data_IF_224259784137
#
_entry.id   IF_224259784137
#
_cell.length_a   1.000
_cell.length_b   1.000
_cell.length_c   1.000
_cell.angle_alpha   90.00
_cell.angle_beta   90.00
_cell.angle_gamma   90.00
#
_symmetry.space_group_name_H-M   'P 1'
#
loop_
_entity.id
_entity.type
_entity.pdbx_description
1 polymer ?
#
# COMPACT_ATOMS: atom_id res chain seq x y z
N UNK A 1 -6.43 -2.14 24.59
CA UNK A 1 -7.35 -2.57 25.49
C UNK A 1 -6.42 -2.90 26.33
N UNK A 2 -6.38 -3.88 27.94
CA UNK A 2 -5.80 -4.18 28.65
C UNK A 2 -6.01 -5.44 28.49
N UNK A 3 -4.61 -6.27 28.24
CA UNK A 3 -4.57 -7.79 28.32
C UNK A 3 -3.92 -8.39 29.41
N UNK A 4 -4.64 -8.15 30.43
CA UNK A 4 -4.06 -9.08 31.98
C UNK A 4 -4.05 -10.88 31.52
N UNK A 5 -3.18 -11.01 31.46
CA UNK A 5 -3.21 -12.67 31.64
C UNK A 5 -2.16 -13.43 32.72
N UNK A 6 -3.10 -14.67 33.33
CA UNK A 6 -3.29 -14.96 34.42
C UNK A 6 -1.64 -15.74 35.22
N UNK A 7 -0.52 -14.95 36.03
CA UNK A 7 0.56 -15.85 36.38
C UNK A 7 0.20 -16.49 37.35
N UNK A 8 -0.15 -18.04 37.41
CA UNK A 8 -0.95 -18.36 38.46
C UNK A 8 -0.47 -19.78 38.20
N UNK A 9 0.47 -19.81 38.50
CA UNK A 9 1.66 -21.43 38.73
C UNK A 9 1.90 -21.54 40.12
N UNK A 10 1.76 -22.71 41.30
CA UNK A 10 1.39 -22.46 42.31
C UNK A 10 2.64 -22.95 43.03
N UNK A 11 3.53 -22.25 43.14
CA UNK A 11 5.09 -22.57 44.24
C UNK A 11 4.81 -23.38 45.54
N UNK A 12 4.78 -24.71 45.30
CA UNK A 12 4.00 -25.64 46.65
C UNK A 12 5.60 -25.78 47.04
N UNK A 13 5.96 -24.36 48.27
CA UNK A 13 7.47 -24.99 48.58
C UNK A 13 7.47 -26.05 49.86
N UNK A 14 7.68 -27.44 49.65
CA UNK A 14 7.53 -28.44 50.73
C UNK A 14 8.52 -28.50 51.28
N UNK A 15 8.74 -28.33 52.83
CA UNK A 15 9.57 -28.37 53.51
C UNK A 15 10.32 -29.62 54.18
N UNK A 16 11.91 -30.01 53.72
CA UNK A 16 12.41 -30.97 53.94
C UNK A 16 12.57 -31.31 55.67
N UNK A 17 12.01 -32.35 55.95
CA UNK A 17 11.73 -33.21 57.52
C UNK A 17 12.18 -34.32 56.65
N UNK A 18 13.85 -34.41 57.36
CA UNK A 18 14.71 -35.38 57.58
C UNK A 18 14.54 -37.17 57.68
N UNK A 19 13.30 -37.76 56.82
CA UNK A 19 13.61 -39.46 56.83
C UNK A 19 14.33 -40.24 55.30
N UNK A 20 14.55 -40.92 56.16
CA UNK A 20 15.37 -42.20 55.30
C UNK A 20 14.74 -42.79 53.86
N UNK A 21 14.17 -41.71 53.06
CA UNK A 21 13.18 -42.30 51.78
C UNK A 21 14.09 -43.48 51.22
N UNK A 22 13.41 -44.22 50.96
CA UNK A 22 13.71 -45.55 50.04
C UNK A 22 14.65 -45.07 48.39
N UNK A 23 15.84 -44.82 47.81
CA UNK A 23 15.99 -43.87 47.15
C UNK A 23 15.81 -44.36 45.26
N UNK A 24 14.77 -45.50 45.33
CA UNK A 24 14.20 -45.84 44.48
C UNK A 24 13.40 -44.41 44.30
N UNK A 25 12.76 -44.17 44.71
CA UNK A 25 11.87 -42.59 44.96
C UNK A 25 12.70 -41.61 43.98
N UNK A 26 13.61 -41.09 43.80
CA UNK A 26 14.50 -40.32 43.45
C UNK A 26 14.84 -40.44 41.64
N UNK A 27 14.88 -41.76 41.51
CA UNK A 27 14.78 -41.98 40.00
C UNK A 27 13.29 -41.61 39.25
N UNK A 28 12.46 -41.81 40.00
CA UNK A 28 10.82 -41.74 39.54
C UNK A 28 10.55 -40.19 39.78
N UNK A 29 11.13 -39.69 40.76
CA UNK A 29 11.29 -38.28 40.37
C UNK A 29 11.62 -37.39 39.30
N UNK A 30 12.76 -38.17 38.93
CA UNK A 30 13.34 -37.86 37.86
C UNK A 30 12.72 -37.92 36.37
N UNK A 31 11.83 -39.42 36.21
CA UNK A 31 11.31 -39.66 35.63
C UNK A 31 10.65 -38.89 35.24
N UNK A 32 9.39 -39.09 36.02
CA UNK A 32 8.39 -37.82 36.34
C UNK A 32 9.11 -36.37 35.17
N UNK A 33 10.21 -35.55 36.09
CA UNK A 33 10.59 -34.62 35.40
C UNK A 33 10.61 -34.70 33.84
N UNK A 34 11.03 -35.84 33.21
CA UNK A 34 11.63 -35.75 31.83
C UNK A 34 10.04 -36.12 30.87
N UNK A 35 9.50 -37.24 31.52
CA UNK A 35 7.99 -37.08 30.20
C UNK A 35 7.17 -36.16 30.85
N UNK A 36 7.26 -34.99 31.91
CA UNK A 36 6.71 -33.60 31.49
C UNK A 36 7.06 -32.53 30.52
N UNK A 37 8.77 -33.27 30.49
CA UNK A 37 9.68 -32.53 29.56
C UNK A 37 9.17 -32.97 28.10
N UNK A 38 8.81 -34.00 28.05
CA UNK A 38 8.18 -34.21 26.53
C UNK A 38 6.73 -33.78 26.31
N UNK A 39 6.08 -33.78 27.03
CA UNK A 39 4.26 -33.27 27.54
C UNK A 39 5.15 -31.90 26.90
N UNK A 40 5.30 -30.91 27.36
CA UNK A 40 6.40 -29.57 26.63
C UNK A 40 6.68 -29.38 25.91
N UNK A 41 7.58 -30.28 25.19
CA UNK A 41 8.67 -30.52 23.57
C UNK A 41 7.45 -30.70 22.86
N UNK A 42 6.54 -32.03 23.21
CA UNK A 42 5.60 -31.91 21.95
C UNK A 42 4.64 -31.64 21.45
N UNK A 43 4.22 -30.41 22.99
CA UNK A 43 3.50 -29.48 22.69
C UNK A 43 4.23 -28.46 21.99
N UNK A 44 5.09 -28.02 21.71
CA UNK A 44 5.82 -27.20 21.12
C UNK A 44 5.81 -27.78 19.50
N UNK A 45 6.26 -28.84 19.76
CA UNK A 45 6.08 -29.56 18.13
C UNK A 45 4.80 -29.26 17.54
N UNK A 46 3.47 -29.42 18.17
CA UNK A 46 2.37 -29.40 17.30
C UNK A 46 1.95 -28.06 17.26
N UNK A 47 2.58 -27.18 18.19
CA UNK A 47 2.05 -25.76 17.36
C UNK A 47 2.94 -24.94 16.71
N UNK A 48 4.28 -25.55 16.31
CA UNK A 48 5.04 -25.38 14.87
C UNK A 48 4.32 -26.17 14.01
N UNK A 49 3.57 -27.03 13.54
CA UNK A 49 3.46 -27.47 12.69
C UNK A 49 2.18 -26.82 12.35
N UNK A 50 1.18 -26.50 13.66
CA UNK A 50 0.00 -25.03 13.27
C UNK A 50 0.88 -24.13 12.43
N UNK A 51 1.64 -23.29 13.20
CA UNK A 51 2.07 -22.33 12.36
C UNK A 51 2.50 -22.19 11.05
N UNK A 52 3.43 -23.76 10.86
CA UNK A 52 3.35 -24.00 9.42
C UNK A 52 2.62 -24.16 8.66
N UNK A 53 1.80 -24.44 8.70
CA UNK A 53 0.37 -24.66 8.37
C UNK A 53 -0.42 -23.48 7.76
N UNK A 54 -0.28 -22.50 8.76
CA UNK A 54 -0.77 -21.38 8.76
C UNK A 54 0.31 -20.53 7.76
N UNK A 55 1.58 -20.29 7.84
CA UNK A 55 2.31 -20.08 7.00
C UNK A 55 2.09 -20.49 5.21
N UNK A 56 2.27 -21.94 5.44
CA UNK A 56 1.52 -22.64 3.76
C UNK A 56 -0.01 -21.55 3.15
N UNK A 57 -0.92 -21.50 4.22
CA UNK A 57 -2.07 -20.75 3.81
C UNK A 57 -1.64 -19.56 3.56
N UNK A 58 -1.09 -18.71 4.03
CA UNK A 58 -0.62 -17.61 3.78
C UNK A 58 -0.47 -17.09 2.52
N UNK A 59 0.83 -17.91 1.96
CA UNK A 59 1.67 -18.47 0.67
C UNK A 59 0.24 -18.36 -0.31
N UNK A 60 -0.16 -19.50 -0.01
CA UNK A 60 -1.45 -20.07 -0.85
C UNK A 60 -2.28 -18.40 -1.40
N UNK A 61 -2.47 -17.78 -0.08
CA UNK A 61 -3.32 -16.72 0.03
C UNK A 61 -2.33 -15.41 -1.27
N UNK A 62 -1.72 -15.06 -0.69
CA UNK A 62 -0.76 -14.21 -1.47
C UNK A 62 -0.49 -14.73 -2.74
N UNK A 63 -0.65 -16.00 -3.63
CA UNK A 63 0.09 -16.13 -4.48
C UNK A 63 -1.80 -16.13 -5.50
N UNK A 64 -2.76 -16.34 -4.84
CA UNK A 64 -4.06 -16.42 -4.95
C UNK A 64 -4.38 -14.82 -5.03
N UNK A 65 -4.03 -14.09 -4.71
CA UNK A 65 -3.98 -12.37 -4.32
C UNK A 65 -3.57 -11.69 -5.52
N UNK A 66 -2.19 -12.28 -5.97
CA UNK A 66 -1.47 -11.82 -6.43
C UNK A 66 -1.55 -12.32 -8.19
N UNK A 67 -2.13 -12.96 -8.41
CA UNK A 67 -3.02 -13.78 -9.96
C UNK A 67 -4.17 -12.96 -10.32
N UNK A 68 -5.18 -12.48 -8.99
CA UNK A 68 -6.53 -11.46 -9.19
C UNK A 68 -5.99 -10.29 -9.24
N UNK A 69 -4.92 -9.70 -9.15
CA UNK A 69 -4.05 -8.06 -9.50
C UNK A 69 -3.59 -7.93 -10.73
N UNK A 70 -3.20 -9.20 -11.27
CA UNK A 70 -2.70 -9.59 -12.58
C UNK A 70 -3.99 -9.63 -13.61
N UNK A 71 -4.66 -10.46 -13.13
CA UNK A 71 -6.00 -10.64 -14.10
C UNK A 71 -6.70 -9.33 -14.07
N UNK A 72 -6.73 -8.20 -13.16
CA UNK A 72 -7.71 -7.35 -13.11
C UNK A 72 -6.54 -5.74 -13.99
N UNK A 73 -5.40 -5.87 -13.77
CA UNK A 73 -4.29 -4.98 -14.54
C UNK A 73 -4.58 -5.42 -16.09
N UNK A 74 -4.77 -6.65 -16.97
CA UNK A 74 -4.83 -7.12 -17.91
C UNK A 74 -5.98 -5.92 -18.42
N UNK A 75 -6.87 -6.77 -17.48
CA UNK A 75 -8.47 -6.50 -17.96
C UNK A 75 -8.51 -5.01 -17.83
N UNK A 76 -8.24 -3.51 -17.06
CA UNK A 76 -7.87 -2.41 -16.76
C UNK A 76 -7.38 -2.24 -18.14
N UNK A 77 -5.69 -2.67 -18.58
CA UNK A 77 -5.10 -2.78 -19.55
C UNK A 77 -6.18 -2.29 -21.16
N UNK A 78 -6.77 -3.70 -20.91
CA UNK A 78 -7.80 -3.42 -22.27
C UNK A 78 -8.98 -3.02 -22.61
N UNK A 79 -9.02 -2.31 -21.76
CA UNK A 79 -10.45 -1.43 -20.70
C UNK A 79 -9.81 0.07 -21.68
N UNK A 80 -8.52 -0.17 -20.85
CA UNK A 80 -7.47 1.65 -21.72
C UNK A 80 -7.60 1.56 -23.20
N UNK A 81 -7.05 0.70 -23.78
CA UNK A 81 -7.09 0.39 -25.21
C UNK A 81 -8.74 0.49 -26.01
N UNK A 82 -9.73 0.36 -25.33
CA UNK A 82 -10.84 -0.31 -26.07
C UNK A 82 -11.16 1.74 -26.06
N UNK A 83 -10.94 2.68 -24.88
CA UNK A 83 -11.39 4.24 -24.61
C UNK A 83 -10.47 4.48 -25.95
N UNK A 84 -8.99 4.55 -25.95
CA UNK A 84 -8.50 4.85 -26.84
C UNK A 84 -9.39 4.69 -28.19
N UNK A 85 -9.67 4.03 -28.56
CA UNK A 85 -10.06 3.86 -29.79
C UNK A 85 -11.67 4.38 -29.93
N UNK A 86 -12.30 4.40 -28.86
CA UNK A 86 -13.85 5.16 -29.02
C UNK A 86 -13.73 6.31 -28.82
N UNK A 87 -12.94 7.04 -28.10
CA UNK A 87 -12.55 8.62 -28.40
C UNK A 87 -12.01 8.91 -29.97
N UNK A 88 -11.29 7.85 -30.50
CA UNK A 88 -10.79 7.88 -31.89
C UNK A 88 -12.27 8.14 -32.86
N UNK A 89 -12.97 6.85 -32.90
CA UNK A 89 -14.45 7.17 -33.18
C UNK A 89 -15.27 8.29 -32.88
N UNK A 90 -15.13 9.03 -31.76
CA UNK A 90 -15.69 9.86 -31.45
C UNK A 90 -15.18 11.63 -32.12
N UNK A 91 -13.88 11.59 -32.29
CA UNK A 91 -13.33 12.46 -33.48
C UNK A 91 -13.28 12.69 -34.60
N UNK A 92 -13.40 11.38 -34.85
CA UNK A 92 -13.45 10.65 -36.23
C UNK A 92 -15.22 11.38 -37.23
N UNK A 93 -16.26 11.20 -36.36
CA UNK A 93 -17.64 11.30 -35.75
C UNK A 93 -18.24 12.95 -35.93
N UNK A 94 -17.17 13.68 -35.14
CA UNK A 94 -17.34 15.09 -34.85
C UNK A 94 -16.83 15.64 -36.59
N UNK A 95 -15.61 15.56 -36.99
CA UNK A 95 -15.29 15.83 -38.20
C UNK A 95 -16.21 15.60 -39.19
N UNK A 96 -16.31 13.86 -39.31
CA UNK A 96 -17.83 14.16 -40.30
C UNK A 96 -18.96 15.59 -40.35
N UNK A 97 -19.07 14.96 -38.86
CA UNK A 97 -20.41 15.63 -38.89
C UNK A 97 -20.29 17.72 -39.24
N UNK A 98 -19.11 17.75 -38.96
CA UNK A 98 -18.37 19.13 -39.14
C UNK A 98 -18.71 19.67 -40.97
N UNK A 99 -18.13 18.70 -41.38
CA UNK A 99 -18.02 18.59 -42.71
C UNK A 99 -19.34 18.68 -43.11
N UNK A 100 -20.24 17.73 -42.66
CA UNK A 100 -21.65 17.81 -43.23
C UNK A 100 -22.43 19.42 -43.25
N UNK A 101 -22.83 19.51 -42.12
CA UNK A 101 -22.70 21.24 -41.48
C UNK A 101 -21.97 22.01 -42.46
N UNK A 102 -21.08 22.05 -42.72
CA UNK A 102 -20.20 23.27 -43.58
C UNK A 102 -21.04 23.23 -45.22
N UNK A 103 -20.63 21.98 -45.67
CA UNK A 103 -21.52 21.21 -46.73
C UNK A 103 -22.95 21.86 -46.80
N UNK A 104 -24.35 21.52 -45.72
CA UNK A 104 -25.28 22.04 -45.82
C UNK A 104 -25.15 23.55 -45.35
N UNK A 105 -24.77 24.29 -44.63
CA UNK A 105 -24.78 25.48 -44.68
C UNK A 105 -23.93 26.37 -45.85
N UNK A 106 -23.13 26.04 -46.78
CA UNK A 106 -23.02 26.03 -48.43
C UNK A 106 -23.72 25.90 -49.33
N UNK A 107 -24.42 24.58 -48.92
CA UNK A 107 -26.02 24.43 -50.13
C UNK A 107 -27.16 25.38 -49.75
N UNK A 108 -27.16 25.42 -48.25
CA UNK A 108 -28.03 26.84 -47.89
C UNK A 108 -27.57 27.77 -48.29
N UNK A 109 -26.60 28.47 -48.47
CA UNK A 109 -25.83 29.92 -48.81
C UNK A 109 -26.65 29.49 -50.27
N UNK A 110 -25.79 29.12 -50.96
CA UNK A 110 -25.63 29.09 -52.54
C UNK A 110 -27.24 29.32 -52.93
N UNK A 111 -28.09 27.88 -52.36
CA UNK A 111 -29.50 28.54 -52.32
C UNK A 111 -30.42 30.03 -52.08
N UNK A 112 -29.80 30.54 -51.00
CA UNK A 112 -30.03 31.90 -50.47
C UNK A 112 -29.58 33.30 -51.21
N UNK A 113 -27.90 33.08 -51.97
CA UNK A 113 -27.76 33.79 -52.61
C UNK A 113 -27.91 33.31 -53.95
N UNK A 114 -27.72 32.58 -54.83
CA UNK A 114 -28.27 32.63 -56.05
C UNK A 114 -30.09 33.01 -56.05
N UNK A 115 -30.90 32.33 -54.93
CA UNK A 115 -31.92 32.91 -54.30
C UNK A 115 -32.48 34.36 -54.34
N UNK A 116 -31.27 35.26 -54.36
CA UNK A 116 -31.72 36.59 -54.87
C UNK A 116 -33.34 36.40 -55.84
N UNK A 117 -34.18 37.05 -55.71
CA UNK A 117 -35.67 36.71 -55.84
C UNK A 117 -35.97 36.26 -57.12
N UNK A 118 -35.14 36.29 -58.22
CA UNK A 118 -35.12 35.94 -59.91
C UNK A 118 -34.75 34.84 -59.78
N UNK A 119 -33.92 34.21 -59.17
CA UNK A 119 -33.50 32.61 -59.84
C UNK A 119 -33.87 31.31 -59.39
N UNK A 120 -34.70 31.24 -58.29
CA UNK A 120 -35.21 30.23 -57.87
C UNK A 120 -36.38 29.86 -58.81
N UNK A 121 -37.19 31.40 -59.09
CA UNK A 121 -37.80 31.47 -60.70
C UNK A 121 -37.55 30.99 -61.80
N UNK A 122 -36.30 31.59 -61.90
CA UNK A 122 -35.66 31.24 -62.70
C UNK A 122 -35.08 29.07 -63.33
N UNK A 123 -34.99 28.44 -62.35
CA UNK A 123 -34.85 27.60 -62.35
C UNK A 123 -36.35 26.10 -62.55
N UNK A 124 -37.63 27.14 -62.30
CA UNK A 124 -38.42 26.61 -62.75
C UNK A 124 -39.10 26.89 -63.82
N UNK A 125 -38.86 28.44 -64.38
CA UNK A 125 -39.19 28.89 -65.26
C UNK A 125 -38.23 28.54 -66.79
N UNK A 126 -36.69 28.09 -66.38
CA UNK A 126 -36.00 27.49 -67.44
C UNK A 126 -36.07 25.69 -67.14
N UNK A 127 -37.08 25.37 -66.73
CA UNK A 127 -37.29 24.32 -66.65
C UNK A 127 -37.85 23.47 -68.19
N UNK A 128 -38.00 22.34 -68.37
CA UNK A 128 -38.21 21.20 -70.15
C UNK A 128 -39.85 21.50 -69.63
N UNK A 129 -40.07 21.25 -68.67
CA UNK A 129 -41.87 21.48 -68.52
C UNK A 129 -42.09 21.63 -66.77
N UNK A 130 -43.45 21.74 -66.30
CA UNK A 130 -44.10 21.94 -65.67
C UNK A 130 -43.40 20.46 -64.35
N UNK A 131 -43.34 19.17 -65.47
CA UNK A 131 -43.08 18.04 -64.67
C UNK A 131 -41.57 17.96 -64.02
N UNK A 132 -40.83 18.81 -65.34
CA UNK A 132 -39.30 18.85 -65.03
C UNK A 132 -38.91 19.89 -63.76
N UNK A 133 -39.78 21.02 -63.24
CA UNK A 133 -39.89 21.89 -62.43
C UNK A 133 -40.22 20.76 -61.22
N UNK A 134 -41.22 20.36 -61.01
CA UNK A 134 -41.32 19.54 -59.90
C UNK A 134 -40.68 18.27 -59.67
N UNK A 135 -40.01 17.46 -60.38
CA UNK A 135 -38.80 16.49 -60.01
C UNK A 135 -37.40 17.34 -59.62
N UNK A 136 -37.26 18.33 -60.32
CA UNK A 136 -36.32 19.34 -59.61
C UNK A 136 -36.31 19.91 -58.24
N UNK A 137 -37.63 20.39 -57.68
CA UNK A 137 -38.08 20.86 -56.43
C UNK A 137 -37.88 19.14 -55.57
N UNK A 138 -38.54 18.37 -56.28
CA UNK A 138 -38.65 17.38 -55.37
C UNK A 138 -37.31 16.92 -54.75
N UNK A 139 -36.32 16.91 -55.64
CA UNK A 139 -34.89 16.37 -55.87
C UNK A 139 -34.53 16.82 -54.73
N UNK A 140 -34.68 18.27 -54.87
CA UNK A 140 -33.36 19.20 -53.46
C UNK A 140 -34.00 18.85 -52.17
N UNK A 141 -35.50 18.73 -52.32
CA UNK A 141 -36.00 18.43 -51.20
C UNK A 141 -35.65 17.23 -50.38
N UNK A 142 -35.50 16.01 -51.25
CA UNK A 142 -35.29 14.48 -51.13
C UNK A 142 -33.28 14.48 -50.84
N UNK A 143 -32.72 15.55 -51.18
CA UNK A 143 -31.10 15.29 -50.92
C UNK A 143 -31.20 16.28 -49.62
N UNK A 144 -31.87 17.83 -49.53
CA UNK A 144 -31.90 18.28 -48.06
C UNK A 144 -32.23 17.14 -46.94
N UNK A 145 -33.42 16.45 -47.28
CA UNK A 145 -34.03 15.59 -45.98
C UNK A 145 -32.76 14.50 -45.28
N UNK A 146 -32.56 13.42 -46.63
CA UNK A 146 -31.36 13.10 -46.41
C UNK A 146 -29.91 13.49 -45.51
N UNK A 147 -29.63 14.89 -46.11
CA UNK A 147 -28.14 15.16 -45.37
C UNK A 147 -28.94 15.40 -43.74
N UNK A 148 -30.57 16.10 -43.32
CA UNK A 148 -30.33 15.80 -42.01
C UNK A 148 -30.25 14.83 -41.49
N UNK A 149 -31.36 13.54 -42.05
CA UNK A 149 -31.43 12.18 -41.46
C UNK A 149 -29.97 11.89 -41.32
N UNK A 150 -28.92 12.10 -42.40
CA UNK A 150 -27.84 11.55 -41.76
C UNK A 150 -27.10 12.03 -41.18
N UNK A 151 -27.51 13.65 -40.63
CA UNK A 151 -26.72 14.36 -39.72
C UNK A 151 -27.60 13.82 -38.14
N UNK A 152 -28.63 13.61 -38.17
CA UNK A 152 -29.40 12.89 -36.94
C UNK A 152 -28.92 11.28 -36.67
N UNK A 153 -28.59 10.49 -37.75
CA UNK A 153 -27.95 9.26 -37.26
C UNK A 153 -26.60 9.79 -36.95
N UNK A 154 -25.31 10.68 -37.76
CA UNK A 154 -24.72 10.62 -37.07
C UNK A 154 -24.36 11.35 -35.86
N UNK A 155 -25.53 11.95 -35.12
CA UNK A 155 -25.37 12.65 -33.58
C UNK A 155 -26.08 11.35 -32.92
N UNK A 156 -26.74 10.39 -33.08
CA UNK A 156 -27.18 9.37 -32.30
C UNK A 156 -25.86 8.31 -32.35
N UNK A 157 -25.46 8.03 -33.61
CA UNK A 157 -23.83 7.23 -33.56
C UNK A 157 -22.94 8.10 -32.18
N UNK A 158 -22.60 9.53 -32.51
CA UNK A 158 -21.56 9.61 -31.57
C UNK A 158 -22.18 9.77 -29.95
N UNK A 159 -23.80 10.05 -29.66
CA UNK A 159 -24.28 9.74 -28.57
C UNK A 159 -24.44 8.41 -27.79
N UNK A 160 -23.93 7.35 -28.76
CA UNK A 160 -23.64 6.00 -28.50
C UNK A 160 -22.50 5.51 -28.08
N UNK A 161 -21.64 6.43 -28.54
CA UNK A 161 -20.18 5.66 -28.32
C UNK A 161 -19.94 6.49 -26.96
N UNK A 162 -20.40 7.98 -26.89
CA UNK A 162 -20.22 8.86 -25.59
C UNK A 162 -20.66 7.71 -24.49
N UNK A 163 -21.57 6.99 -24.70
CA UNK A 163 -22.08 6.39 -23.48
C UNK A 163 -21.83 5.06 -23.05
N UNK A 164 -20.99 4.39 -24.11
CA UNK A 164 -20.13 3.14 -24.29
C UNK A 164 -19.23 3.98 -23.31
N UNK A 165 -18.34 4.98 -23.58
CA UNK A 165 -16.91 5.44 -23.16
C UNK A 165 -17.44 5.74 -21.41
N UNK A 166 -18.63 6.46 -21.10
CA UNK A 166 -18.70 6.20 -19.66
C UNK A 166 -18.78 4.77 -19.08
N UNK A 167 -19.55 4.08 -19.61
CA UNK A 167 -19.88 2.88 -19.15
C UNK A 167 -18.32 2.05 -18.79
N UNK A 168 -17.27 2.28 -19.85
CA UNK A 168 -15.92 2.11 -20.00
C UNK A 168 -15.02 2.38 -18.53
N UNK A 169 -15.39 4.02 -18.70
CA UNK A 169 -14.87 4.61 -17.75
C UNK A 169 -14.72 4.17 -16.48
N UNK A 170 -16.55 3.59 -15.91
CA UNK A 170 -17.00 3.45 -14.91
C UNK A 170 -16.49 2.03 -14.28
N UNK A 171 -16.57 0.91 -15.53
CA UNK A 171 -15.43 -0.42 -15.17
C UNK A 171 -14.48 -0.39 -15.15
N UNK A 172 -13.60 0.78 -15.48
CA UNK A 172 -11.60 1.22 -14.92
C UNK A 172 -12.04 1.44 -13.72
N UNK A 173 -12.47 2.54 -13.27
CA UNK A 173 -12.92 3.14 -11.90
C UNK A 173 -12.81 2.17 -10.95
N UNK A 174 -13.74 0.91 -11.43
CA UNK A 174 -14.32 -0.48 -10.27
C UNK A 174 -13.21 -1.46 -10.43
N UNK A 175 -12.16 -1.47 -11.78
CA UNK A 175 -10.80 -2.29 -12.00
C UNK A 175 -10.04 -1.29 -10.99
N UNK A 176 -9.67 -0.03 -10.79
CA UNK A 176 -8.87 0.70 -10.65
C UNK A 176 -9.05 0.59 -8.87
N UNK A 177 -10.32 0.36 -8.19
CA UNK A 177 -10.66 -0.11 -7.08
C UNK A 177 -10.32 -1.10 -6.42
N UNK A 178 -10.89 -2.49 -6.93
CA UNK A 178 -10.76 -3.59 -6.64
C UNK A 178 -9.24 -4.28 -6.63
N UNK A 179 -8.16 -3.30 -7.50
CA UNK A 179 -6.79 -3.49 -7.90
C UNK A 179 -5.61 -3.11 -6.48
N UNK A 180 -6.40 -2.18 -6.40
CA UNK A 180 -6.15 -1.34 -5.00
C UNK A 180 -6.74 -2.10 -3.38
N UNK A 181 -7.67 -2.60 -3.35
CA UNK A 181 -8.17 -3.42 -2.71
C UNK A 181 -7.19 -4.76 -2.11
N UNK A 182 -6.91 -5.19 -3.40
CA UNK A 182 -6.28 -6.30 -3.64
C UNK A 182 -4.52 -6.57 -3.19
N UNK A 183 -4.39 -5.14 -3.59
CA UNK A 183 -2.61 -4.25 -2.98
C UNK A 183 -2.84 -4.25 -1.82
N UNK A 184 -3.54 -3.52 -1.06
CA UNK A 184 -3.88 -3.56 0.34
C UNK A 184 -4.13 -5.10 1.24
N UNK A 185 -4.42 -5.96 1.08
CA UNK A 185 -5.15 -7.20 0.81
C UNK A 185 -3.49 -7.69 1.08
N UNK A 186 -2.85 -7.52 -0.16
CA UNK A 186 -1.61 -8.19 -0.54
C UNK A 186 -0.44 -7.97 0.98
N UNK A 187 -0.83 -6.70 1.49
CA UNK A 187 0.32 -5.81 2.08
C UNK A 187 -0.01 -6.40 3.37
N UNK A 188 -1.03 -6.58 3.60
CA UNK A 188 -1.63 -6.82 5.15
C UNK A 188 -1.43 -9.03 5.03
N UNK A 189 -1.72 -9.31 4.13
CA UNK A 189 -0.49 -10.87 4.29
C UNK A 189 0.77 -11.00 4.24
N UNK A 190 1.06 -10.12 3.66
CA UNK A 190 3.11 -10.15 4.20
C UNK A 190 2.90 -9.68 5.61
N UNK A 191 2.47 -8.36 6.15
CA UNK A 191 2.32 -8.33 7.84
C UNK A 191 2.31 -9.14 8.05
N UNK A 192 1.09 -10.65 7.99
CA UNK A 192 0.98 -12.04 9.25
C UNK A 192 2.16 -12.52 8.80
N UNK A 193 2.28 -12.88 6.99
CA UNK A 193 3.43 -13.83 7.38
C UNK A 193 4.72 -13.43 8.26
N UNK A 194 5.21 -12.26 8.53
CA UNK A 194 6.15 -11.94 9.32
C UNK A 194 5.95 -11.99 10.77
N UNK A 195 4.27 -11.98 10.62
CA UNK A 195 4.26 -11.61 12.13
C UNK A 195 4.18 -13.60 12.46
N UNK A 196 3.83 -14.09 11.71
CA UNK A 196 3.87 -15.39 11.83
C UNK A 196 5.31 -16.83 11.93
N UNK A 197 6.30 -16.10 10.99
CA UNK A 197 7.43 -16.58 10.83
C UNK A 197 8.39 -16.55 12.43
N UNK A 198 8.47 -15.11 13.10
CA UNK A 198 8.47 -14.53 14.10
C UNK A 198 8.02 -15.66 15.58
N UNK A 199 6.43 -15.75 15.13
CA UNK A 199 6.00 -16.72 16.18
C UNK A 199 6.47 -18.29 16.22
N UNK A 200 6.69 -18.93 15.05
CA UNK A 200 7.50 -20.11 14.66
C UNK A 200 9.09 -19.87 15.26
N UNK A 201 9.62 -18.89 15.02
CA UNK A 201 11.34 -18.85 15.21
C UNK A 201 11.45 -18.60 16.88
N UNK A 202 9.95 -18.02 17.66
CA UNK A 202 10.18 -18.19 18.64
C UNK A 202 9.70 -19.49 19.87
N UNK A 203 8.41 -20.64 19.01
CA UNK A 203 8.30 -21.29 19.25
C UNK A 203 9.52 -22.61 19.11
N UNK A 204 10.41 -22.51 17.87
CA UNK A 204 11.49 -23.15 17.91
C UNK A 204 12.14 -23.32 18.73
N UNK A 205 12.48 -21.70 19.43
CA UNK A 205 13.86 -20.89 20.32
C UNK A 205 13.45 -21.88 21.87
N UNK A 206 11.96 -21.64 22.14
CA UNK A 206 11.41 -21.97 23.34
C UNK A 206 11.83 -23.81 23.55
N UNK A 207 11.39 -24.59 21.66
CA UNK A 207 11.61 -25.74 21.85
C UNK A 207 13.12 -26.00 22.23
N UNK A 208 14.19 -25.50 21.70
CA UNK A 208 15.37 -26.10 21.93
C UNK A 208 15.60 -25.57 23.39
N UNK A 209 15.27 -24.59 24.00
CA UNK A 209 15.49 -24.26 25.01
C UNK A 209 14.78 -25.96 26.15
N UNK A 210 13.77 -26.21 25.85
CA UNK A 210 12.89 -27.00 27.21
C UNK A 210 13.73 -28.78 26.54
N UNK A 211 14.30 -28.69 25.18
CA UNK A 211 14.83 -30.02 24.76
C UNK A 211 16.34 -29.84 25.62
N UNK A 212 16.60 -29.29 25.85
CA UNK A 212 17.99 -28.46 26.62
C UNK A 212 17.92 -28.97 27.91
N UNK A 213 16.59 -28.73 28.84
CA UNK A 213 16.21 -28.80 30.01
C UNK A 213 16.14 -30.53 30.14
N UNK A 214 15.62 -30.78 29.00
CA UNK A 214 15.45 -32.51 29.19
C UNK A 214 16.80 -33.41 29.07
N UNK A 215 17.51 -32.81 28.40
CA UNK A 215 18.86 -33.39 28.52
C UNK A 215 19.64 -33.43 29.65
N UNK A 216 19.78 -31.79 30.50
CA UNK A 216 20.29 -31.94 31.87
C UNK A 216 19.29 -33.15 32.79
N UNK A 217 17.98 -32.98 33.08
CA UNK A 217 17.26 -34.26 33.77
C UNK A 217 17.77 -35.41 33.37
N UNK A 218 18.02 -35.77 32.34
CA UNK A 218 18.78 -37.06 31.80
C UNK A 218 20.43 -37.26 32.13
N UNK A 219 21.03 -36.20 32.55
CA UNK A 219 22.38 -36.41 32.79
C UNK A 219 21.98 -36.54 34.56
N UNK A 220 21.20 -35.72 35.36
CA UNK A 220 21.30 -35.50 36.27
C UNK A 220 20.71 -37.27 36.80
N UNK A 221 19.86 -37.96 35.81
CA UNK A 221 19.51 -39.10 36.47
C UNK A 221 20.22 -40.02 35.96
N UNK A 222 21.04 -40.05 35.44
CA UNK A 222 22.32 -40.94 35.38
C UNK A 222 23.21 -41.16 36.10
N UNK A 223 23.82 -40.03 36.54
CA UNK A 223 24.38 -39.28 37.62
C UNK A 223 23.91 -39.63 39.56
N UNK A 224 22.29 -39.79 39.08
CA UNK A 224 22.02 -40.21 40.50
C UNK A 224 22.01 -41.65 40.90
N UNK A 225 21.62 -42.26 39.45
CA UNK A 225 21.50 -43.88 39.20
C UNK A 225 23.44 -44.42 39.63
N UNK A 226 24.28 -43.46 39.03
CA UNK A 226 25.79 -44.27 39.27
C UNK A 226 25.91 -43.98 40.74
N UNK A 227 25.48 -43.21 41.30
CA UNK A 227 25.59 -42.63 42.69
C UNK A 227 24.77 -43.91 43.79
N UNK A 228 24.07 -44.36 43.55
CA UNK A 228 23.20 -44.97 43.95
C UNK A 228 24.04 -46.62 43.85
N UNK A 229 24.31 -47.13 42.65
CA UNK A 229 25.31 -48.22 42.47
C UNK A 229 26.55 -48.24 43.48
N UNK A 230 27.06 -47.19 43.28
CA UNK A 230 28.46 -46.79 43.65
C UNK A 230 28.10 -47.02 45.54
N UNK A 231 26.92 -46.63 46.22
CA UNK A 231 26.86 -46.64 47.53
C UNK A 231 26.72 -47.98 47.83
N UNK A 232 25.71 -49.18 47.07
CA UNK A 232 25.15 -50.51 47.02
C UNK A 232 26.18 -51.15 46.66
N UNK A 233 27.23 -51.12 46.28
CA UNK A 233 28.68 -51.88 45.84
C UNK A 233 29.52 -51.65 47.22
N UNK A 234 29.36 -50.34 47.85
CA UNK A 234 30.11 -49.98 49.31
C UNK A 234 29.58 -50.80 50.12
N UNK A 235 27.94 -51.06 50.44
CA UNK A 235 27.61 -51.24 51.28
C UNK A 235 27.69 -52.50 51.28
N UNK A 236 27.18 -53.07 50.02
CA UNK A 236 27.61 -54.93 50.23
C UNK A 236 29.11 -55.42 50.08
N UNK A 237 30.32 -54.52 49.88
CA UNK A 237 31.60 -54.68 51.16
C UNK A 237 31.24 -54.46 51.79
N UNK A 238 31.08 -53.53 52.58
CA UNK A 238 31.09 -53.65 54.09
C UNK A 238 30.32 -54.62 54.51
N UNK A 239 29.25 -55.24 54.49
CA UNK A 239 28.27 -56.34 54.90
C UNK A 239 29.21 -57.60 54.86
N UNK A 240 30.22 -57.74 53.48
CA UNK A 240 30.79 -59.00 53.02
C UNK A 240 32.12 -58.68 54.20
N UNK A 241 32.75 -57.76 54.80
CA UNK A 241 33.36 -57.36 55.72
C UNK A 241 33.16 -57.35 56.82
N UNK A 242 32.21 -57.30 57.34
CA UNK A 242 31.45 -57.60 58.39
C UNK A 242 31.47 -59.07 58.99
N UNK A 243 30.41 -59.65 57.74
CA UNK A 243 30.48 -61.59 57.77
C UNK A 243 31.51 -62.24 58.19
N UNK A 244 32.93 -61.53 57.19
CA UNK A 244 34.08 -62.39 57.78
C UNK A 244 34.75 -61.93 58.85
N UNK A 245 35.06 -60.64 59.40
CA UNK A 245 35.02 -60.56 60.63
C UNK A 245 34.33 -61.03 62.08
N UNK A 246 33.25 -61.34 61.68
CA UNK A 246 32.13 -62.02 62.36
C UNK A 246 32.70 -63.77 62.41
N UNK A 247 32.70 -64.12 61.18
CA UNK A 247 33.17 -65.69 60.59
C UNK A 247 34.60 -65.47 62.07
N UNK A 248 35.51 -64.80 61.00
CA UNK A 248 36.49 -64.76 62.12
C UNK A 248 36.55 -64.52 63.70
N UNK A 249 35.78 -63.71 63.95
CA UNK A 249 35.48 -63.56 65.24
C UNK A 249 34.65 -64.80 66.33
N UNK A 250 33.94 -65.36 65.68
CA UNK A 250 33.21 -66.25 65.87
C UNK A 250 34.19 -67.91 65.98
N UNK A 251 34.97 -68.06 65.17
CA UNK A 251 36.21 -69.03 65.40
C UNK A 251 36.87 -68.67 66.66
N UNK A 252 37.72 -67.23 67.06
CA UNK A 252 38.13 -66.93 68.04
C UNK A 252 37.25 -67.27 68.74
N UNK A 253 36.06 -66.49 69.52
CA UNK A 253 35.70 -66.63 70.58
C UNK A 253 35.11 -68.34 71.00
N UNK A 254 34.85 -68.76 69.86
CA UNK A 254 35.02 -70.39 70.33
C UNK A 254 36.57 -70.85 71.02
N UNK A 255 37.67 -70.61 70.08
CA UNK A 255 38.57 -70.61 70.99
C UNK A 255 38.71 -70.34 72.25
N UNK A 256 38.25 -68.85 72.54
CA UNK A 256 38.46 -68.50 73.49
C UNK A 256 37.62 -69.16 75.01
N UNK A 257 36.26 -69.59 74.23
CA UNK A 257 35.49 -70.11 75.20
C UNK A 257 35.28 -72.04 75.43
N UNK A 258 36.44 -72.48 74.84
CA UNK A 258 36.70 -73.43 74.80
C UNK A 258 38.28 -73.44 75.91
N UNK A 259 38.92 -72.01 76.46
CA UNK A 259 39.76 -71.87 77.29
C UNK A 259 39.02 -70.81 78.55
N UNK A 260 38.23 -70.33 78.47
CA UNK A 260 37.97 -69.37 80.02
C UNK A 260 36.01 -69.11 79.38
N UNK A 261 35.29 -69.33 79.93
CA UNK A 261 34.06 -68.69 80.41
C UNK A 261 33.37 -67.75 81.54
N UNK A 262 33.62 -66.27 80.98
CA UNK A 262 32.74 -65.20 82.28
C UNK A 262 33.14 -63.63 81.50
N UNK A 263 31.84 -62.80 82.13
CA UNK A 263 32.30 -61.95 82.61
C UNK A 263 32.01 -61.07 80.86
N UNK A 264 31.24 -59.89 81.19
CA UNK A 264 30.37 -58.42 79.96
C UNK A 264 30.52 -56.98 80.17
N UNK A 265 29.85 -56.35 79.40
CA UNK A 265 29.88 -54.96 79.22
C UNK A 265 30.97 -53.75 79.94
N UNK A 266 31.07 -52.80 79.37
CA UNK A 266 29.96 -51.92 79.84
C UNK A 266 29.83 -50.15 78.78
N UNK A 267 29.29 -49.71 78.23
CA UNK A 267 28.58 -48.08 78.11
C UNK A 267 29.34 -47.39 77.46
N UNK A 268 28.74 -45.87 77.14
CA UNK A 268 28.45 -44.99 76.09
C UNK A 268 28.40 -43.76 76.83
N UNK A 269 29.47 -42.89 75.70
CA UNK A 269 28.71 -41.27 76.41
C UNK A 269 29.12 -40.39 75.26
N UNK A 270 28.10 -38.72 75.89
CA UNK A 270 27.97 -38.31 73.95
C UNK A 270 28.62 -36.56 75.00
N UNK A 271 28.86 -36.01 74.37
CA UNK A 271 29.04 -33.99 74.87
C UNK A 271 29.31 -33.09 73.68
N UNK A 272 28.33 -32.62 73.23
CA UNK A 272 27.44 -30.89 73.43
C UNK A 272 28.88 -30.18 73.18
N UNK A 273 27.92 -29.07 72.27
CA UNK A 273 28.20 -27.64 72.45
C UNK A 273 28.93 -26.45 71.29
N UNK A 274 27.99 -25.81 71.08
CA UNK A 274 28.14 -24.46 70.76
C UNK A 274 29.39 -23.74 69.71
N UNK A 275 29.43 -22.83 69.07
CA UNK A 275 28.87 -21.33 69.20
C UNK A 275 28.81 -20.31 67.78
N UNK A 276 27.58 -19.69 67.67
CA UNK A 276 27.59 -18.21 67.43
C UNK A 276 28.56 -17.01 65.83
N UNK A 277 27.60 -16.20 65.76
CA UNK A 277 27.82 -14.78 65.73
C UNK A 277 27.64 -14.63 63.99
N UNK A 278 27.57 -13.11 63.67
CA UNK A 278 27.13 -12.28 62.08
C UNK A 278 27.51 -10.90 61.93
N UNK A 279 27.30 -10.81 60.51
CA UNK A 279 26.89 -8.89 60.72
C UNK A 279 26.78 -8.00 59.50
N UNK A 280 25.99 -7.53 58.72
CA UNK A 280 25.86 -6.38 58.22
C UNK A 280 26.71 -5.61 56.71
N UNK A 281 25.95 -4.91 55.80
CA UNK A 281 26.30 -4.16 55.44
C UNK A 281 25.92 -2.19 55.11
N UNK A 282 27.09 -1.32 54.49
CA UNK A 282 25.97 -0.81 52.76
C UNK A 282 26.74 -0.42 51.98
N UNK A 283 26.07 0.63 50.96
CA UNK A 283 26.61 0.91 49.49
C UNK A 283 26.48 2.72 49.81
N UNK A 284 26.83 3.60 48.35
CA UNK A 284 26.75 3.38 46.97
C UNK A 284 27.10 4.34 45.52
N UNK A 285 26.37 4.84 44.89
CA UNK A 285 26.69 5.92 43.93
C UNK A 285 26.77 6.29 42.28
N UNK A 286 26.79 7.35 41.69
CA UNK A 286 26.20 7.60 40.43
C UNK A 286 27.16 8.51 39.45
N UNK A 287 26.96 9.03 38.25
CA UNK A 287 25.30 9.31 37.33
C UNK A 287 26.11 10.14 35.88
N UNK A 288 24.71 9.65 35.13
CA UNK A 288 24.47 11.09 34.22
C UNK A 288 25.00 10.44 32.57
N UNK A 289 24.28 11.24 31.55
CA UNK A 289 23.10 12.44 31.26
C UNK A 289 22.96 12.66 29.51
N UNK A 290 21.64 12.75 29.08
CA UNK A 290 21.46 13.90 28.21
C UNK A 290 21.21 13.91 26.49
N UNK A 291 20.41 14.33 25.32
CA UNK A 291 20.11 15.28 24.38
C UNK A 291 19.58 14.76 23.38
N UNK A 292 19.12 15.36 22.24
CA UNK A 292 18.17 16.47 21.85
C UNK A 292 17.27 16.59 20.62
N UNK A 293 17.13 17.97 20.44
CA UNK A 293 15.22 18.06 19.30
C UNK A 293 16.02 18.69 18.00
N UNK A 294 14.99 18.99 17.26
CA UNK A 294 15.08 20.14 16.18
C UNK A 294 14.11 20.22 15.04
N UNK A 295 14.10 21.16 13.95
CA UNK A 295 12.58 21.22 13.03
C UNK A 295 12.48 22.28 12.68
N UNK A 296 11.82 22.68 11.41
CA UNK A 296 12.20 24.30 10.30
C UNK A 296 10.46 24.81 9.42
N UNK A 297 10.46 26.11 9.49
CA UNK A 297 9.67 26.37 8.90
C UNK A 297 9.49 27.55 7.87
N UNK A 298 8.78 27.54 6.93
CA UNK A 298 8.95 29.42 5.58
C UNK A 298 7.56 28.81 5.03
N UNK A 299 6.87 30.22 4.55
CA UNK A 299 6.88 31.23 4.40
C UNK A 299 6.60 31.91 3.33
N UNK A 300 6.09 33.33 2.47
CA UNK A 300 4.96 34.28 1.78
C UNK A 300 6.11 35.32 1.04
N UNK A 301 5.61 35.64 -0.41
CA UNK A 301 5.90 37.00 -1.17
C UNK A 301 5.11 37.06 -2.18
N UNK A 302 5.22 38.43 -2.74
CA UNK A 302 4.30 38.36 -3.81
C UNK A 302 5.21 38.23 -5.68
N UNK A 303 4.14 39.08 -6.25
CA UNK A 303 4.17 38.40 -7.65
C UNK A 303 5.67 39.20 -8.61
N UNK A 304 6.68 38.33 -8.60
CA UNK A 304 7.91 38.90 -9.50
C UNK A 304 7.40 39.09 -10.87
N UNK A 305 8.59 39.94 -11.54
CA UNK A 305 8.77 40.53 -13.15
C UNK A 305 8.87 39.61 -13.81
N UNK A 306 9.52 38.26 -13.46
CA UNK A 306 9.05 36.93 -14.28
C UNK A 306 7.46 36.33 -14.89
N UNK A 307 6.84 36.23 -13.51
CA UNK A 307 5.56 36.22 -13.42
C UNK A 307 4.49 36.92 -14.90
N UNK A 308 4.78 38.82 -14.37
CA UNK A 308 4.04 39.54 -15.11
C UNK A 308 4.50 39.66 -16.30
N UNK A 309 5.96 39.12 -17.11
CA UNK A 309 6.21 38.79 -18.38
C UNK A 309 5.60 37.97 -18.71
N UNK A 310 5.82 36.92 -18.23
CA UNK A 310 4.82 35.37 -18.93
C UNK A 310 3.43 35.97 -19.30
N UNK A 311 2.78 36.72 -18.36
CA UNK A 311 1.19 37.39 -18.81
C UNK A 311 1.22 37.74 -19.68
N UNK A 312 2.10 39.09 -19.98
CA UNK A 312 1.94 39.74 -21.07
C UNK A 312 2.22 39.13 -22.34
N UNK A 313 3.24 38.29 -22.60
CA UNK A 313 3.22 37.33 -23.56
C UNK A 313 2.53 36.48 -23.75
N UNK A 314 1.34 36.01 -22.93
CA UNK A 314 0.17 35.20 -23.31
C UNK A 314 -0.63 35.93 -23.55
N UNK A 315 -0.85 37.46 -23.17
CA UNK A 315 -1.85 38.24 -23.58
C UNK A 315 -1.20 39.37 -24.99
N UNK A 316 -0.05 38.76 -25.56
CA UNK A 316 -0.03 39.32 -26.58
C UNK A 316 0.03 38.16 -27.83
N UNK A 317 -0.11 36.95 -27.30
CA UNK A 317 -0.79 35.61 -27.97
C UNK A 317 -2.51 35.36 -28.28
N UNK A 318 -2.75 36.29 -27.68
CA UNK A 318 -4.58 36.04 -27.77
C UNK A 318 -4.57 36.63 -29.11
N UNK A 319 -5.82 36.08 -29.98
CA UNK A 319 -6.39 36.01 -31.08
C UNK A 319 -5.29 35.36 -32.38
N UNK A 320 -4.22 34.86 -31.62
CA UNK A 320 -3.24 33.49 -32.90
C UNK A 320 -3.62 32.47 -32.39
N UNK A 321 -3.79 31.63 -34.14
CA UNK A 321 -3.97 30.57 -33.33
C UNK A 321 -2.67 29.55 -34.15
N UNK A 322 -1.94 28.81 -33.44
CA UNK A 322 -1.00 27.29 -33.70
C UNK A 322 -1.36 26.17 -34.07
N UNK A 323 -0.56 25.57 -34.51
CA UNK A 323 -0.50 23.85 -34.64
C UNK A 323 -0.73 23.03 -33.39
N UNK A 324 -1.76 22.55 -33.68
CA UNK A 324 -2.96 20.98 -32.80
C UNK A 324 -1.81 19.68 -33.03
N UNK A 325 -1.75 19.15 -32.20
CA UNK A 325 -1.06 17.87 -31.88
C UNK A 325 -0.12 17.68 -30.66
N UNK A 326 -0.10 16.43 -30.76
CA UNK A 326 1.08 15.89 -29.73
C UNK A 326 2.57 17.06 -29.68
N UNK A 327 2.62 17.33 -28.59
CA UNK A 327 4.41 18.67 -28.42
C UNK A 327 3.72 19.82 -28.91
N UNK A 328 2.80 20.19 -30.10
CA UNK A 328 2.70 21.19 -31.30
C UNK A 328 2.60 22.71 -29.82
N UNK A 329 2.80 24.17 -30.65
CA UNK A 329 2.71 24.85 -29.95
C UNK A 329 1.60 25.60 -29.45
N UNK A 330 0.19 24.93 -30.16
CA UNK A 330 -1.12 25.57 -29.73
C UNK A 330 -1.91 24.70 -28.73
N UNK A 331 -0.97 23.51 -28.40
CA UNK A 331 -1.77 22.40 -27.08
C UNK A 331 -1.74 23.60 -25.83
N UNK A 332 -2.42 23.53 -25.44
CA UNK A 332 -2.86 24.33 -23.81
C UNK A 332 -1.81 24.43 -23.23
N UNK A 333 -0.98 23.29 -22.48
CA UNK A 333 -0.05 23.33 -21.70
C UNK A 333 1.39 23.56 -22.46
N UNK A 334 1.41 23.29 -23.99
CA UNK A 334 2.44 23.46 -24.48
C UNK A 334 3.07 24.85 -24.73
N UNK A 335 1.35 25.92 -24.95
CA UNK A 335 1.23 27.31 -24.79
C UNK A 335 1.98 27.70 -23.62
N UNK A 336 1.36 27.43 -22.77
CA UNK A 336 1.72 27.83 -21.00
C UNK A 336 2.99 27.69 -20.96
N UNK A 337 4.02 26.24 -21.40
CA UNK A 337 5.18 26.60 -20.91
C UNK A 337 6.35 27.20 -22.33
N UNK A 338 5.58 27.72 -23.08
CA UNK A 338 6.11 28.47 -24.25
C UNK A 338 6.19 29.85 -23.55
N UNK A 339 5.16 30.57 -22.94
CA UNK A 339 5.28 31.77 -22.22
C UNK A 339 5.41 31.88 -20.87
N UNK A 340 5.73 31.11 -20.38
CA UNK A 340 6.59 30.86 -19.05
C UNK A 340 7.90 30.80 -19.68
N UNK A 341 8.20 30.01 -20.08
CA UNK A 341 9.85 29.86 -20.59
C UNK A 341 10.56 31.10 -21.37
N UNK A 342 9.86 31.62 -22.14
CA UNK A 342 10.31 33.05 -22.47
C UNK A 342 10.23 33.90 -21.95
N UNK A 343 9.56 33.78 -20.32
CA UNK A 343 9.72 34.95 -19.38
C UNK A 343 10.90 34.61 -18.31
N UNK A 344 10.99 33.57 -18.74
CA UNK A 344 12.78 32.92 -17.53
C UNK A 344 11.76 31.80 -16.43
N UNK A 345 11.18 31.86 -16.62
CA UNK A 345 10.47 30.71 -15.68
C UNK A 345 10.37 29.12 -16.08
N UNK A 346 11.21 28.58 -15.87
CA UNK A 346 11.42 27.21 -15.59
C UNK A 346 10.41 25.90 -16.11
N UNK A 347 9.20 26.16 -17.21
CA UNK A 347 8.06 24.98 -16.96
C UNK A 347 8.80 23.89 -18.12
N UNK A 348 9.59 22.97 -17.61
CA UNK A 348 9.89 21.49 -18.45
C UNK A 348 9.05 20.73 -18.93
N UNK A 349 8.55 20.11 -20.00
CA UNK A 349 8.26 18.87 -20.73
C UNK A 349 7.78 18.10 -19.30
N UNK A 350 6.67 17.40 -19.13
CA UNK A 350 6.10 16.23 -18.08
C UNK A 350 4.82 15.98 -18.34
N UNK A 351 4.31 14.75 -17.50
CA UNK A 351 3.16 14.92 -16.99
C UNK A 351 2.23 15.62 -16.32
N UNK A 352 0.61 16.14 -16.76
CA UNK A 352 -0.18 16.76 -16.05
C UNK A 352 0.19 17.42 -14.68
N UNK A 353 0.56 16.67 -14.19
CA UNK A 353 0.91 16.84 -12.38
C UNK A 353 2.22 17.47 -12.49
N UNK A 354 3.29 15.72 -12.96
CA UNK A 354 4.37 16.07 -12.69
C UNK A 354 5.14 16.32 -13.21
N UNK A 355 4.85 17.62 -14.53
CA UNK A 355 5.54 18.53 -15.44
C UNK A 355 5.61 19.38 -13.97
N UNK A 356 4.75 20.13 -13.33
CA UNK A 356 4.73 20.97 -12.73
C UNK A 356 5.75 20.85 -11.51
N UNK A 357 5.87 19.22 -10.56
CA UNK A 357 6.87 19.32 -9.27
C UNK A 357 8.05 18.91 -10.06
N UNK A 358 8.01 18.94 -11.13
CA UNK A 358 10.08 18.29 -11.57
C UNK A 358 10.39 20.00 -12.27
N UNK A 359 9.44 20.54 -12.33
CA UNK A 359 9.50 22.19 -12.53
C UNK A 359 9.48 23.29 -11.68
N UNK A 360 9.70 22.35 -9.95
CA UNK A 360 10.05 23.57 -8.74
C UNK A 360 8.39 23.76 -8.31
N UNK A 361 7.54 23.66 -9.63
CA UNK A 361 5.97 24.32 -8.96
C UNK A 361 5.97 23.81 -7.76
N UNK A 362 4.83 24.54 -6.76
CA UNK A 362 4.05 24.36 -5.77
C UNK A 362 2.47 24.54 -5.67
N UNK A 363 2.24 23.57 -5.15
CA UNK A 363 0.45 24.04 -5.34
C UNK A 363 0.10 25.27 -4.40
N UNK A 364 -1.12 26.17 -5.02
CA UNK A 364 -1.50 27.43 -4.13
C UNK A 364 -3.09 27.11 -3.66
N UNK A 365 -3.36 27.34 -2.81
CA UNK A 365 -5.13 27.74 -2.77
C UNK A 365 -5.47 28.76 -3.84
N UNK A 366 -7.06 28.48 -3.96
CA UNK A 366 -7.33 29.12 -5.36
C UNK A 366 -8.00 30.86 -4.09
N UNK A 367 -7.93 30.63 -2.82
CA UNK A 367 -8.00 32.05 -1.73
C UNK A 367 -6.55 33.04 -2.24
N UNK A 368 -5.65 32.52 -2.55
CA UNK A 368 -3.87 32.99 -2.46
C UNK A 368 -3.87 33.34 -4.23
N UNK A 369 -4.00 32.97 -5.05
CA UNK A 369 -3.93 32.91 -6.98
C UNK A 369 -3.55 34.19 -6.85
N UNK A 370 -2.66 34.27 -7.62
CA UNK A 370 -1.79 35.01 -8.66
C UNK A 370 -1.25 35.39 -10.24
N UNK A 371 -0.88 36.92 -10.28
CA UNK A 371 -0.81 36.35 -11.69
C UNK A 371 0.81 35.60 -12.13
N UNK A 372 0.26 35.14 -13.07
CA UNK A 372 1.62 34.17 -13.24
C UNK A 372 1.44 32.74 -12.79
N UNK A 373 0.77 32.46 -11.62
CA UNK A 373 0.26 31.07 -11.67
C UNK A 373 -0.52 30.33 -12.50
N UNK A 374 -0.39 28.90 -12.98
CA UNK A 374 -0.94 28.46 -13.76
C UNK A 374 -2.11 27.57 -13.31
N UNK A 375 -3.43 27.40 -14.00
CA UNK A 375 -4.31 26.49 -13.47
C UNK A 375 -4.61 24.99 -14.34
N UNK A 376 -4.25 23.77 -13.65
CA UNK A 376 -4.30 22.98 -14.67
C UNK A 376 -5.72 22.19 -13.94
N UNK A 377 -6.04 21.79 -15.38
CA UNK A 377 -7.13 20.74 -14.82
C UNK A 377 -6.73 19.16 -15.16
N UNK A 378 -6.47 18.38 -13.92
CA UNK A 378 -6.17 17.09 -13.98
C UNK A 378 -6.86 16.13 -13.15
N UNK A 379 -7.18 14.74 -13.62
CA UNK A 379 -8.19 13.73 -13.07
C UNK A 379 -7.61 13.37 -11.15
N UNK A 380 -8.29 13.83 -10.36
CA UNK A 380 -8.09 13.64 -8.80
C UNK A 380 -7.52 12.34 -8.45
N UNK A 381 -7.69 11.14 -9.49
CA UNK A 381 -7.59 9.78 -9.06
C UNK A 381 -6.07 9.22 -9.59
N UNK A 382 -6.00 9.95 -10.88
CA UNK A 382 -4.88 9.68 -11.83
C UNK A 382 -4.21 11.09 -12.89
N UNK A 383 -3.27 11.95 -11.90
CA UNK A 383 -3.27 13.28 -11.47
C UNK A 383 -2.18 13.49 -13.22
N UNK A 384 -1.54 12.52 -13.25
CA UNK A 384 -0.38 12.24 -14.26
C UNK A 384 -1.19 11.71 -16.02
N UNK A 385 -2.25 11.53 -15.78
CA UNK A 385 -3.34 11.00 -16.59
C UNK A 385 -3.43 11.78 -18.41
N UNK A 386 -2.96 11.61 -19.30
CA UNK A 386 -3.64 12.42 -20.70
C UNK A 386 -4.83 11.96 -20.88
N UNK A 387 -5.84 12.41 -19.89
CA UNK A 387 -7.83 12.10 -20.43
C UNK A 387 -7.86 13.10 -20.86
N UNK A 388 -8.77 12.93 -21.46
CA UNK A 388 -10.15 14.13 -22.11
C UNK A 388 -10.48 15.35 -20.84
N UNK A 389 -10.56 15.97 -21.12
CA UNK A 389 -10.60 17.25 -20.34
C UNK A 389 -9.52 17.69 -19.54
N UNK A 390 -8.42 17.04 -19.74
CA UNK A 390 -6.91 17.44 -19.69
C UNK A 390 -6.51 18.97 -20.31
N UNK A 391 -6.70 20.09 -19.53
CA UNK A 391 -6.12 21.27 -19.86
C UNK A 391 -5.64 22.79 -19.14
N UNK A 392 -4.61 23.84 -19.59
CA UNK A 392 -3.98 23.92 -18.95
C UNK A 392 -4.20 25.76 -19.03
N UNK A 393 -4.64 26.61 -18.55
CA UNK A 393 -4.85 28.36 -18.45
C UNK A 393 -3.74 28.93 -17.84
N UNK A 394 -3.21 30.26 -17.77
CA UNK A 394 -2.42 30.67 -17.36
C UNK A 394 -3.13 32.18 -16.89
N UNK A 395 -2.91 32.23 -15.47
CA UNK A 395 -3.44 33.37 -15.02
C UNK A 395 -2.68 34.63 -15.36
N UNK A 396 -3.33 35.64 -15.90
CA UNK A 396 -2.59 36.98 -16.12
C UNK A 396 -3.23 38.13 -15.76
N UNK A 397 -4.28 38.16 -14.95
CA UNK A 397 -4.78 39.18 -13.78
C UNK A 397 -5.73 38.42 -12.60
N UNK A 398 -5.64 39.55 -11.38
CA UNK A 398 -6.98 38.86 -10.42
C UNK A 398 -7.61 39.98 -9.70
N UNK A 399 -8.79 40.13 -9.59
CA UNK A 399 -9.78 41.02 -9.49
C UNK A 399 -11.13 40.19 -8.14
N UNK A 400 -10.38 40.57 -6.68
CA UNK A 400 -10.75 40.12 -6.34
C UNK A 400 -10.91 38.41 -5.95
N UNK A 401 -12.12 37.57 -6.01
CA UNK A 401 -12.34 36.08 -5.98
C UNK A 401 -12.05 35.61 -8.10
N UNK A 402 -12.15 36.05 -8.79
CA UNK A 402 -12.11 36.47 -9.83
C UNK A 402 -10.80 36.53 -10.72
N UNK A 403 -10.51 35.51 -11.69
CA UNK A 403 -9.16 36.10 -12.54
C UNK A 403 -9.84 36.60 -13.95
N UNK A 404 -8.50 37.00 -14.58
CA UNK A 404 -8.70 37.26 -15.67
C UNK A 404 -7.41 35.42 -16.41
N UNK A 405 -7.72 34.84 -17.23
CA UNK A 405 -6.89 34.16 -17.86
C UNK A 405 -6.88 34.17 -19.37
N UNK A 406 -5.82 33.58 -19.56
CA UNK A 406 -5.20 33.58 -21.22
C UNK A 406 -4.92 31.99 -21.36
N UNK A 407 -5.69 31.43 -22.38
CA UNK A 407 -5.85 30.27 -22.64
C UNK A 407 -5.70 29.60 -24.24
N UNK A 408 -4.85 28.62 -24.49
CA UNK A 408 -4.94 27.71 -25.51
C UNK A 408 -5.64 26.51 -26.37
N UNK A 409 -5.65 26.10 -27.13
CA UNK A 409 -6.82 24.63 -27.63
C UNK A 409 -8.21 25.02 -26.84
N UNK A 410 -8.92 26.18 -26.86
CA UNK A 410 -10.35 26.37 -26.46
C UNK A 410 -11.28 27.04 -27.07
N UNK A 411 -11.84 25.63 -28.27
CA UNK A 411 -12.12 24.51 -28.12
C UNK A 411 -11.26 23.73 -28.55
N UNK A 412 -11.28 22.33 -28.19
CA UNK A 412 -10.25 21.21 -28.55
C UNK A 412 -10.16 21.16 -30.13
N UNK A 413 -8.89 21.34 -30.55
CA UNK A 413 -8.44 21.10 -31.40
C UNK A 413 -7.76 22.54 -32.40
N UNK A 414 -8.57 23.58 -32.15
CA UNK A 414 -8.36 24.56 -32.15
C UNK A 414 -7.12 25.50 -32.48
N UNK A 415 -6.71 25.36 -31.51
CA UNK A 415 -5.31 25.86 -30.86
C UNK A 415 -4.98 27.26 -30.76
N UNK A 416 -6.34 27.76 -30.57
CA UNK A 416 -6.79 29.10 -30.66
C UNK A 416 -6.27 29.98 -29.62
N UNK A 417 -5.73 31.07 -29.13
CA UNK A 417 -5.51 31.57 -27.87
C UNK A 417 -6.12 32.83 -27.33
N UNK A 418 -7.39 32.32 -26.13
CA UNK A 418 -8.26 33.47 -26.37
C UNK A 418 -7.61 34.01 -24.87
N UNK A 419 -8.67 35.11 -24.10
CA UNK A 419 -8.34 35.39 -23.07
C UNK A 419 -9.81 35.74 -22.50
N UNK A 420 -9.91 35.18 -21.18
CA UNK A 420 -11.38 35.28 -20.61
C UNK A 420 -11.18 36.00 -19.13
N UNK A 421 -11.79 36.99 -18.54
CA UNK A 421 -11.89 38.17 -17.62
C UNK A 421 -13.37 37.46 -16.76
N UNK A 422 -13.00 37.20 -15.47
CA UNK A 422 -14.23 37.31 -14.60
C UNK A 422 -14.63 35.55 -14.37
N UNK A 423 -13.26 34.58 -14.83
CA UNK A 423 -12.71 33.31 -14.64
C UNK A 423 -12.80 32.78 -13.79
N UNK A 424 -13.58 31.86 -13.09
CA UNK A 424 -13.20 31.18 -11.86
C UNK A 424 -13.23 29.63 -11.90
N UNK A 425 -12.50 28.49 -11.21
CA UNK A 425 -12.75 27.15 -11.85
C UNK A 425 -13.65 26.59 -11.89
N UNK A 426 -14.22 25.50 -12.71
CA UNK A 426 -15.47 25.00 -12.42
C UNK A 426 -15.03 23.41 -13.06
N UNK A 427 -15.53 22.38 -12.32
CA UNK A 427 -15.11 20.91 -13.08
C UNK A 427 -16.69 20.75 -14.22
N UNK A 428 -15.93 20.44 -15.11
CA UNK A 428 -16.89 20.48 -16.60
C UNK A 428 -16.90 18.62 -16.40
N UNK A 429 -16.04 17.47 -15.93
CA UNK A 429 -16.33 16.60 -15.59
C UNK A 429 -16.07 15.67 -14.44
N UNK A 430 -16.78 14.40 -14.42
CA UNK A 430 -16.42 13.60 -13.18
C UNK A 430 -15.10 12.94 -12.78
N UNK A 431 -14.72 13.48 -11.49
CA UNK A 431 -13.38 12.87 -10.93
C UNK A 431 -12.28 14.13 -11.32
N UNK A 432 -12.71 15.36 -11.95
CA UNK A 432 -11.78 16.65 -12.69
C UNK A 432 -11.31 17.60 -11.46
N UNK A 433 -10.53 17.79 -11.08
CA UNK A 433 -10.04 18.82 -10.38
C UNK A 433 -9.14 19.91 -10.88
N UNK A 434 -9.34 21.31 -10.29
CA UNK A 434 -8.51 22.66 -11.28
C UNK A 434 -7.65 22.35 -9.77
N UNK A 435 -6.17 22.38 -10.10
CA UNK A 435 -5.27 23.06 -8.90
C UNK A 435 -4.26 23.97 -9.84
N UNK A 436 -3.91 24.94 -8.90
CA UNK A 436 -3.44 26.21 -8.93
C UNK A 436 -2.12 25.79 -8.46
N UNK A 437 -1.05 26.01 -9.73
CA UNK A 437 0.37 25.81 -9.55
C UNK A 437 1.18 27.24 -9.62
N UNK A 438 2.27 27.23 -8.70
CA UNK A 438 2.89 28.16 -8.71
C UNK A 438 4.18 28.08 -9.00
N UNK A 439 4.89 28.43 -9.91
CA UNK A 439 6.20 27.89 -10.17
C UNK A 439 7.05 29.32 -9.41
N UNK A 440 8.48 28.68 -9.14
CA UNK A 440 8.99 29.94 -8.62
C UNK A 440 9.56 31.08 -9.58
N UNK A 441 9.86 32.32 -9.41
CA UNK A 441 9.80 33.33 -9.97
C UNK A 441 10.89 34.23 -9.61
#
# INVERSE_FOLDING_TARGET
MKKSILSALMVCSITLTSAAVPMAAIADEYDTKIDQQDVIINGLKTKESEAAAKLATIESDMLTTATKIDELTAKEKTLKDEITTLYGEISDLNVRIQKREVQMRNQARDVQVSGSSTSYLDVILNSESISDAISRVQGITTLVNANNDLLEQQNSDKKDVEDKTKTVESQISVLETSTKELTDQQASLNTLKLEQEIAKNELEAQRSTEESKKSEYVDQKAAAQKKLAEEQAKQAKQQEAQRKAEAEAAVKLAEAQAANPGLAQTNVVEENGTTNTAQAAPTPEKPSNNGNTGGSSIGTGGVSEAKKRAAQIALNSVGQTNPTGWGQSGECIVAVQNWLNAAGIRFSPGGPHSGYTQSGAVQVSWSDVQVGDVVQYENSLSPDAWLDGVHTVLVVGVNGSSVQIVESNNPAGSGYVSTTTGWTPSPYAANFRAVVWRFPG
#
